data_IF_006840558700
#
_entry.id   IF_006840558700
#
_cell.length_a   1.000
_cell.length_b   1.000
_cell.length_c   1.000
_cell.angle_alpha   90.00
_cell.angle_beta   90.00
_cell.angle_gamma   90.00
#
_symmetry.space_group_name_H-M   'P 1'
#
loop_
_entity.id
_entity.type
_entity.pdbx_description
1 polymer ?
#
# COMPACT_ATOMS: atom_id res chain seq x y z
N UNK A 1 7.82 -64.00 16.51
CA UNK A 1 7.19 -64.56 16.06
C UNK A 1 5.57 -63.86 16.66
N UNK A 2 4.42 -63.92 15.93
CA UNK A 2 4.24 -63.71 13.97
C UNK A 2 3.71 -62.48 13.63
N UNK A 3 4.16 -61.42 12.49
CA UNK A 3 4.19 -62.35 11.32
C UNK A 3 2.57 -62.35 10.63
N UNK A 4 2.68 -61.71 9.51
CA UNK A 4 1.48 -61.74 7.99
C UNK A 4 0.28 -60.43 8.35
N UNK A 5 0.33 -59.77 7.28
CA UNK A 5 0.57 -59.88 5.80
C UNK A 5 -0.60 -59.13 5.59
N UNK A 6 -0.85 -57.97 3.99
CA UNK A 6 -1.19 -57.98 3.08
C UNK A 6 -0.88 -57.24 1.72
N UNK A 7 -0.60 -58.00 0.83
CA UNK A 7 -0.57 -57.39 -0.08
C UNK A 7 -1.55 -57.40 -1.23
N UNK A 8 -1.58 -56.82 -2.54
CA UNK A 8 -2.38 -57.03 -3.91
C UNK A 8 -3.43 -55.40 -3.93
N UNK A 9 -3.51 -55.00 -4.69
CA UNK A 9 -3.45 -55.18 -6.23
C UNK A 9 -3.91 -54.06 -7.47
N UNK A 10 -3.12 -53.47 -7.62
CA UNK A 10 -3.04 -54.02 -9.51
C UNK A 10 -4.67 -52.65 -10.45
N UNK A 11 -3.83 -52.47 -11.17
CA UNK A 11 -4.37 -51.75 -12.19
C UNK A 11 -4.92 -51.99 -12.99
N UNK A 12 -5.35 -51.76 -13.58
CA UNK A 12 -7.01 -51.39 -15.16
C UNK A 12 -7.78 -50.48 -15.32
N UNK A 13 -6.75 -49.54 -16.03
CA UNK A 13 -7.12 -49.30 -17.80
C UNK A 13 -8.24 -49.28 -18.51
N UNK A 14 -8.14 -48.87 -19.49
CA UNK A 14 -9.16 -48.52 -20.90
C UNK A 14 -11.04 -48.30 -20.39
N UNK A 15 -11.72 -47.37 -21.13
CA UNK A 15 -11.15 -46.35 -22.20
C UNK A 15 -12.42 -46.33 -23.26
N UNK A 16 -12.45 -45.46 -24.11
CA UNK A 16 -13.44 -45.50 -25.16
C UNK A 16 -14.64 -44.58 -24.67
N UNK A 17 -15.59 -43.26 -25.52
CA UNK A 17 -15.48 -43.46 -26.73
C UNK A 17 -16.58 -42.58 -26.97
N UNK A 18 -15.71 -41.28 -27.89
CA UNK A 18 -16.38 -40.67 -28.99
C UNK A 18 -17.98 -40.17 -28.55
N UNK A 19 -18.11 -39.14 -28.99
CA UNK A 19 -19.04 -38.68 -29.87
C UNK A 19 -19.95 -37.22 -29.83
N UNK A 20 -19.67 -36.14 -30.70
CA UNK A 20 -19.76 -35.55 -32.16
C UNK A 20 -20.61 -34.24 -32.06
N UNK A 21 -19.46 -33.19 -32.72
CA UNK A 21 -20.07 -32.11 -33.50
C UNK A 21 -21.16 -31.31 -33.00
N UNK A 22 -21.53 -29.80 -33.08
CA UNK A 22 -20.94 -29.25 -34.00
C UNK A 22 -20.74 -27.65 -34.21
N UNK A 23 -19.08 -26.83 -34.33
CA UNK A 23 -19.46 -26.35 -35.84
C UNK A 23 -19.73 -24.79 -35.57
N UNK A 24 -18.98 -23.83 -35.66
CA UNK A 24 -19.57 -22.27 -36.41
C UNK A 24 -19.01 -21.34 -35.32
N UNK A 25 -18.51 -19.93 -35.62
CA UNK A 25 -17.80 -19.96 -37.32
C UNK A 25 -16.86 -18.65 -37.02
N UNK A 26 -15.72 -19.05 -37.59
CA UNK A 26 -14.89 -17.62 -37.98
C UNK A 26 -15.11 -16.63 -38.10
N UNK A 27 -15.12 -15.30 -37.71
CA UNK A 27 -14.84 -14.09 -38.54
C UNK A 27 -13.68 -12.88 -38.61
N UNK A 28 -12.55 -13.11 -38.72
CA UNK A 28 -11.52 -11.93 -39.07
C UNK A 28 -12.15 -10.51 -39.31
N UNK A 29 -11.40 -9.42 -38.41
CA UNK A 29 -11.69 -8.12 -39.24
C UNK A 29 -10.70 -7.44 -38.74
N UNK A 30 -9.16 -7.67 -39.48
CA UNK A 30 -8.09 -6.40 -40.01
C UNK A 30 -8.94 -5.50 -39.60
N UNK A 31 -8.22 -4.33 -39.64
CA UNK A 31 -7.77 -2.72 -40.10
C UNK A 31 -9.06 -2.14 -40.50
N UNK A 32 -9.30 -0.89 -40.27
CA UNK A 32 -9.10 0.57 -40.92
C UNK A 32 -8.64 1.65 -40.23
N UNK A 33 -7.46 2.14 -40.54
CA UNK A 33 -6.94 3.59 -40.36
C UNK A 33 -7.01 4.19 -41.92
N UNK A 34 -7.77 5.15 -42.00
CA UNK A 34 -7.82 6.23 -43.13
C UNK A 34 -8.74 7.18 -42.47
N UNK A 35 -8.88 8.47 -42.29
CA UNK A 35 -8.86 9.70 -43.13
C UNK A 35 -10.02 10.15 -43.22
N UNK A 36 -10.50 11.07 -42.48
CA UNK A 36 -11.37 12.08 -43.06
C UNK A 36 -10.55 13.98 -42.26
N UNK A 37 -9.74 14.32 -42.57
CA UNK A 37 -9.61 15.67 -42.48
C UNK A 37 -10.78 16.32 -43.37
N UNK A 38 -11.80 16.64 -43.30
CA UNK A 38 -12.82 17.92 -43.84
C UNK A 38 -12.64 18.74 -42.95
N UNK A 39 -12.15 20.30 -42.82
CA UNK A 39 -12.76 21.46 -43.01
C UNK A 39 -14.00 21.83 -42.60
N UNK A 40 -13.64 22.16 -41.26
CA UNK A 40 -14.95 22.66 -40.32
C UNK A 40 -14.38 23.86 -39.48
N UNK A 41 -13.57 24.97 -40.25
CA UNK A 41 -13.13 26.05 -39.22
C UNK A 41 -14.26 26.47 -38.66
N UNK A 42 -14.57 26.33 -37.46
CA UNK A 42 -15.54 27.00 -36.70
C UNK A 42 -15.20 26.85 -35.07
N UNK A 43 -14.26 27.71 -35.21
CA UNK A 43 -13.64 28.59 -33.65
C UNK A 43 -14.91 27.77 -32.34
N UNK A 44 -14.25 26.64 -32.30
CA UNK A 44 -14.53 26.37 -30.67
C UNK A 44 -13.97 26.83 -29.60
N UNK A 45 -14.23 27.68 -28.58
CA UNK A 45 -13.34 28.73 -27.69
C UNK A 45 -12.51 28.11 -27.35
N UNK A 46 -11.16 28.65 -27.05
CA UNK A 46 -9.58 28.40 -26.03
C UNK A 46 -10.50 28.07 -24.65
N UNK A 47 -10.99 26.75 -24.14
CA UNK A 47 -10.98 26.45 -23.04
C UNK A 47 -9.88 26.51 -22.85
N UNK A 48 -9.26 27.53 -21.98
CA UNK A 48 -8.08 27.16 -21.20
C UNK A 48 -8.08 26.39 -20.25
N UNK A 49 -8.04 25.29 -20.33
CA UNK A 49 -7.82 24.09 -19.72
C UNK A 49 -6.30 24.32 -18.92
N UNK A 50 -6.06 25.13 -18.04
CA UNK A 50 -5.10 25.48 -16.97
C UNK A 50 -4.92 23.83 -16.55
N UNK A 51 -3.64 23.73 -17.25
CA UNK A 51 -2.64 22.39 -16.83
C UNK A 51 -2.73 22.19 -15.46
N UNK A 52 -3.64 21.30 -15.00
CA UNK A 52 -3.99 21.08 -13.66
C UNK A 52 -2.42 19.75 -13.85
N UNK A 53 -1.72 20.26 -13.47
CA UNK A 53 -0.58 19.28 -13.58
C UNK A 53 -1.39 17.63 -12.75
N UNK A 54 -0.77 16.55 -13.61
CA UNK A 54 -1.25 15.13 -12.83
C UNK A 54 -0.74 14.90 -11.53
N UNK A 55 -1.78 14.68 -10.67
CA UNK A 55 -1.43 14.35 -9.55
C UNK A 55 -0.17 13.51 -9.62
N UNK A 56 0.58 14.49 -8.62
CA UNK A 56 1.67 13.57 -8.56
C UNK A 56 2.11 12.23 -8.69
N UNK A 57 2.61 11.64 -9.99
CA UNK A 57 3.12 10.38 -9.69
C UNK A 57 3.99 10.01 -9.10
N UNK A 58 4.03 8.98 -7.65
CA UNK A 58 4.85 9.04 -6.52
C UNK A 58 6.29 9.07 -7.22
N UNK A 59 6.62 10.30 -7.05
CA UNK A 59 7.83 10.72 -7.86
C UNK A 59 8.71 9.93 -6.16
N UNK A 60 9.60 9.37 -6.07
CA UNK A 60 10.53 8.60 -5.27
C UNK A 60 10.79 10.00 -4.16
N UNK A 61 9.79 9.79 -3.20
CA UNK A 61 10.35 10.77 -2.06
C UNK A 61 11.53 10.39 -1.19
N UNK A 62 12.73 10.84 -0.38
CA UNK A 62 13.63 10.60 0.12
C UNK A 62 13.34 9.66 1.27
N UNK A 63 11.22 9.42 1.54
CA UNK A 63 11.22 8.45 2.25
C UNK A 63 10.93 7.32 1.67
N UNK A 64 10.64 6.75 0.85
CA UNK A 64 10.83 5.84 0.04
C UNK A 64 11.53 5.28 0.15
N UNK A 65 12.70 5.71 0.04
CA UNK A 65 14.10 4.77 0.16
C UNK A 65 14.76 4.09 1.71
N UNK A 66 13.91 4.84 2.45
CA UNK A 66 14.10 4.63 3.76
C UNK A 66 14.03 3.50 4.69
N UNK A 67 14.29 2.66 5.63
CA UNK A 67 14.47 1.93 6.40
C UNK A 67 13.07 2.14 6.98
N UNK A 68 12.01 1.53 7.58
CA UNK A 68 11.35 1.39 8.43
C UNK A 68 11.71 2.50 10.04
N UNK A 69 13.01 2.26 10.37
CA UNK A 69 13.62 2.75 11.75
C UNK A 69 13.95 3.93 11.27
N UNK A 70 14.51 4.58 10.22
CA UNK A 70 14.48 5.76 10.02
C UNK A 70 13.39 6.51 9.69
N UNK A 71 12.65 5.94 8.81
CA UNK A 71 11.03 6.29 9.07
C UNK A 71 10.65 7.12 10.37
N UNK A 72 10.44 6.21 10.80
CA UNK A 72 9.97 6.53 12.45
C UNK A 72 11.25 7.87 12.99
N UNK A 73 12.19 7.55 12.98
CA UNK A 73 13.27 8.46 13.51
C UNK A 73 12.62 9.92 12.89
N UNK A 74 12.22 10.29 11.39
CA UNK A 74 12.08 11.19 10.81
C UNK A 74 10.54 11.21 11.00
N UNK A 75 9.72 10.52 11.37
CA UNK A 75 8.29 11.13 11.90
C UNK A 75 8.94 11.65 13.38
N UNK A 76 9.62 11.49 14.01
CA UNK A 76 9.85 12.11 15.21
C UNK A 76 10.16 13.74 15.40
N UNK A 77 11.43 13.73 14.05
CA UNK A 77 11.86 14.74 13.91
C UNK A 77 10.93 16.19 13.54
N UNK A 78 9.77 15.72 13.09
CA UNK A 78 8.57 16.04 12.38
C UNK A 78 7.43 16.15 12.90
N UNK A 79 7.44 15.62 14.19
CA UNK A 79 6.60 15.26 14.96
C UNK A 79 5.12 16.39 15.49
N UNK A 80 6.21 17.77 15.06
CA UNK A 80 5.22 18.88 15.71
C UNK A 80 4.28 19.17 14.89
N UNK A 81 4.36 18.82 13.18
CA UNK A 81 3.14 19.17 12.09
C UNK A 81 2.20 18.10 12.41
N UNK A 82 2.37 17.00 13.22
CA UNK A 82 1.19 15.73 13.08
C UNK A 82 0.68 15.96 14.68
N UNK A 83 0.73 17.10 15.58
CA UNK A 83 0.35 17.53 16.81
C UNK A 83 -1.20 17.61 16.70
N UNK A 84 -2.13 17.09 17.04
CA UNK A 84 -3.56 17.55 17.51
C UNK A 84 -3.36 19.00 18.35
N UNK A 85 -4.43 19.89 17.78
CA UNK A 85 -4.20 21.37 18.29
C UNK A 85 -4.45 21.79 19.61
N UNK A 86 -4.91 20.56 20.50
CA UNK A 86 -5.83 20.30 21.70
C UNK A 86 -4.63 19.30 22.66
N UNK A 87 -3.54 18.65 22.62
CA UNK A 87 -3.04 17.83 22.98
C UNK A 87 -1.84 17.80 22.51
N UNK A 88 -0.99 17.28 23.95
CA UNK A 88 0.58 17.33 23.44
C UNK A 88 1.10 16.01 22.21
N UNK A 89 0.55 15.52 21.85
CA UNK A 89 0.29 14.16 21.35
C UNK A 89 0.33 14.34 20.02
N UNK A 90 0.94 13.27 19.45
CA UNK A 90 0.45 13.38 17.51
C UNK A 90 -0.73 11.94 17.29
N UNK A 91 -1.46 12.25 16.47
CA UNK A 91 -2.46 11.41 16.00
C UNK A 91 -2.60 10.61 14.51
N UNK A 92 -3.05 9.71 14.53
CA UNK A 92 -3.43 9.02 13.15
C UNK A 92 -4.04 9.82 12.10
N UNK A 93 -5.23 10.75 13.12
CA UNK A 93 -5.94 11.63 12.35
C UNK A 93 -5.49 12.71 11.66
N UNK A 94 -4.60 13.41 12.30
CA UNK A 94 -3.95 14.40 11.99
C UNK A 94 -2.83 13.60 10.77
N UNK A 95 -2.02 12.58 11.19
CA UNK A 95 -1.03 12.33 9.81
C UNK A 95 -1.89 12.56 8.51
N UNK A 96 -3.23 11.47 8.71
CA UNK A 96 -3.86 11.33 7.30
C UNK A 96 -4.32 12.89 6.83
N UNK A 97 -5.13 13.64 7.37
CA UNK A 97 -5.15 15.00 7.22
C UNK A 97 -3.69 15.85 6.85
N UNK A 98 -2.61 15.82 7.11
CA UNK A 98 -1.15 16.30 6.20
C UNK A 98 -1.29 15.48 5.23
N UNK A 99 -1.16 14.12 5.24
CA UNK A 99 -1.34 13.86 4.03
C UNK A 99 -2.36 13.75 2.65
N UNK A 100 -3.08 14.38 3.27
CA UNK A 100 -4.21 14.82 2.25
C UNK A 100 -4.07 16.45 1.36
N UNK A 101 -3.01 16.72 2.03
CA UNK A 101 -2.39 18.00 1.85
C UNK A 101 -2.27 18.56 0.44
N UNK A 102 -2.36 19.41 -0.12
CA UNK A 102 -1.42 19.85 -1.47
C UNK A 102 -0.43 20.07 -1.57
N UNK A 103 0.64 19.89 -2.44
CA UNK A 103 1.83 20.21 -2.24
C UNK A 103 1.63 22.23 -2.20
N UNK A 104 2.57 22.73 -1.59
CA UNK A 104 2.21 24.21 -2.26
C UNK A 104 3.69 24.49 -2.25
N UNK A 105 4.88 23.94 -2.01
CA UNK A 105 6.02 24.74 -2.68
C UNK A 105 7.42 25.34 -1.42
N UNK A 106 6.40 25.28 -0.20
CA UNK A 106 7.26 24.86 0.86
C UNK A 106 7.99 24.18 1.23
N UNK A 107 8.91 24.27 1.23
CA UNK A 107 10.28 22.81 1.12
C UNK A 107 9.64 22.01 2.43
N UNK A 108 9.34 22.61 3.86
CA UNK A 108 9.18 21.99 5.05
C UNK A 108 7.90 21.36 5.01
N UNK A 109 6.77 22.07 4.56
CA UNK A 109 5.15 21.47 4.84
C UNK A 109 4.97 20.71 3.65
N UNK A 110 6.03 20.38 1.94
CA UNK A 110 5.95 19.59 1.77
C UNK A 110 6.53 17.94 1.61
N UNK A 111 7.61 18.42 3.11
CA UNK A 111 8.43 17.14 3.29
C UNK A 111 7.65 16.46 4.25
N UNK A 112 7.00 17.53 4.95
CA UNK A 112 5.54 16.55 5.71
C UNK A 112 4.85 15.97 5.53
N UNK A 113 3.97 16.56 4.08
CA UNK A 113 2.66 15.54 3.62
C UNK A 113 3.65 14.76 2.83
N UNK A 114 4.84 14.56 2.50
CA UNK A 114 5.56 13.57 1.57
C UNK A 114 5.32 11.98 2.93
N UNK A 115 6.16 12.90 3.66
CA UNK A 115 6.36 11.48 5.24
C UNK A 115 5.03 11.07 5.57
N UNK A 116 4.00 12.15 5.42
CA UNK A 116 2.61 11.50 6.07
C UNK A 116 1.93 10.47 5.33
N UNK A 117 1.95 10.43 3.83
CA UNK A 117 1.46 9.53 2.56
C UNK A 117 2.78 8.46 2.53
N UNK A 118 3.78 8.49 2.86
CA UNK A 118 4.66 7.58 3.07
C UNK A 118 4.24 6.59 4.30
N UNK A 119 4.09 6.93 5.40
CA UNK A 119 3.78 6.50 6.58
C UNK A 119 2.49 5.77 6.41
N UNK A 120 1.01 6.08 5.44
CA UNK A 120 0.06 5.80 5.27
C UNK A 120 -0.16 4.48 3.95
N UNK A 121 1.48 4.32 3.52
CA UNK A 121 1.47 3.21 2.23
C UNK A 121 1.16 2.04 3.04
N UNK A 122 0.58 1.17 2.04
CA UNK A 122 0.28 -0.77 2.64
C UNK A 122 1.03 -1.24 2.99
N UNK A 123 3.01 -0.89 2.82
CA UNK A 123 3.84 -1.35 2.74
C UNK A 123 4.45 -0.88 3.97
N UNK A 124 4.06 0.31 4.79
CA UNK A 124 4.61 1.00 5.76
C UNK A 124 3.79 0.94 6.73
N UNK A 125 2.93 -0.55 6.73
CA UNK A 125 1.87 -0.38 8.11
C UNK A 125 2.62 -0.66 9.42
N UNK A 126 3.41 -1.37 9.45
CA UNK A 126 4.53 -2.13 10.81
C UNK A 126 4.86 -0.52 11.17
N UNK A 127 5.09 0.18 10.27
CA UNK A 127 5.62 1.43 11.24
C UNK A 127 4.79 2.23 11.71
N UNK A 128 3.61 2.54 11.24
CA UNK A 128 2.34 3.17 11.71
C UNK A 128 2.08 2.47 13.13
N UNK A 129 2.09 1.04 13.17
CA UNK A 129 1.49 0.15 14.43
C UNK A 129 2.66 0.45 14.96
N UNK A 130 4.00 0.36 15.20
CA UNK A 130 5.26 0.94 15.88
C UNK A 130 4.73 2.13 16.52
N UNK A 131 4.46 3.25 15.66
CA UNK A 131 4.19 4.43 16.54
C UNK A 131 3.12 4.58 17.41
N UNK A 132 2.46 3.49 16.89
CA UNK A 132 0.82 4.07 17.88
C UNK A 132 0.73 2.94 18.83
N UNK A 133 1.86 2.18 19.03
CA UNK A 133 1.53 1.01 19.97
C UNK A 133 2.22 0.49 21.29
N UNK A 134 3.77 1.49 20.86
CA UNK A 134 5.20 1.22 21.47
C UNK A 134 5.12 1.10 22.53
N UNK A 135 4.58 2.32 23.19
CA UNK A 135 4.14 2.76 24.89
C UNK A 135 2.79 2.20 24.83
N UNK A 136 1.93 1.94 24.61
CA UNK A 136 1.22 1.46 25.04
C UNK A 136 0.26 -0.29 25.24
N UNK A 137 1.25 -0.87 25.29
CA UNK A 137 1.38 -2.48 25.37
C UNK A 137 0.75 -3.13 23.81
N UNK A 138 1.01 -2.64 23.00
CA UNK A 138 0.40 -2.98 21.25
C UNK A 138 -0.58 -2.47 21.41
N UNK A 139 -1.57 -1.30 21.82
CA UNK A 139 -2.83 -1.18 21.72
C UNK A 139 -2.34 -0.45 20.49
N UNK A 140 -3.10 -0.01 19.43
CA UNK A 140 -3.36 1.02 18.65
C UNK A 140 -4.31 2.11 19.06
N UNK A 141 -3.97 2.89 19.55
CA UNK A 141 -5.37 4.36 20.28
C UNK A 141 -5.75 5.39 19.34
N UNK A 142 -5.04 5.20 18.15
CA UNK A 142 -4.50 6.36 17.42
C UNK A 142 -3.93 7.68 18.23
N UNK A 143 -3.11 7.65 19.39
CA UNK A 143 -2.67 8.59 19.92
C UNK A 143 -0.94 8.51 20.06
N UNK A 144 -0.45 9.00 19.60
CA UNK A 144 1.37 8.93 19.08
C UNK A 144 1.80 9.95 19.94
N UNK A 145 2.37 9.38 21.35
CA UNK A 145 3.32 9.85 22.01
C UNK A 145 4.52 10.75 21.85
N UNK A 146 5.54 11.71 22.34
CA UNK A 146 6.56 12.24 21.83
C UNK A 146 7.76 11.66 21.76
N UNK A 147 7.23 10.03 23.00
CA UNK A 147 8.53 9.16 22.63
C UNK A 147 7.91 7.61 21.74
N UNK A 148 7.51 8.03 21.35
CA UNK A 148 6.86 7.16 19.99
C UNK A 148 7.90 6.60 19.60
N UNK A 149 7.96 7.77 18.75
CA UNK A 149 8.69 7.85 17.25
C UNK A 149 10.36 7.17 17.91
N UNK A 150 10.89 7.19 18.77
CA UNK A 150 12.24 6.80 19.23
C UNK A 150 12.47 5.81 19.75
N UNK A 151 11.23 4.77 20.46
CA UNK A 151 10.92 3.57 20.45
C UNK A 151 10.58 2.64 19.66
N UNK A 152 9.83 3.15 18.79
CA UNK A 152 9.82 2.61 17.30
C UNK A 152 10.43 2.69 16.54
N UNK A 153 11.26 3.34 16.30
CA UNK A 153 12.49 3.40 15.73
C UNK A 153 13.63 2.03 16.18
N UNK A 154 13.44 2.30 17.62
CA UNK A 154 14.61 1.30 18.19
C UNK A 154 14.38 -0.12 17.95
N UNK A 155 12.92 -0.53 18.33
CA UNK A 155 11.93 -1.59 18.18
C UNK A 155 12.06 -2.29 16.47
N UNK A 156 11.99 -1.01 15.21
CA UNK A 156 12.43 -1.68 14.03
C UNK A 156 13.58 -1.56 13.56
N UNK A 157 14.50 -1.33 14.16
CA UNK A 157 16.09 -0.96 13.81
C UNK A 157 16.50 -1.96 14.45
N UNK A 158 16.03 -2.87 15.25
CA UNK A 158 15.76 -3.96 16.11
C UNK A 158 15.24 -5.35 15.14
N UNK A 159 16.01 -5.84 13.78
CA UNK A 159 15.55 -6.91 13.24
C UNK A 159 15.37 -7.99 13.50
N UNK A 160 15.24 -8.14 15.28
CA UNK A 160 14.61 -9.45 15.81
C UNK A 160 14.32 -8.84 17.51
N UNK A 161 14.20 -7.84 17.97
CA UNK A 161 13.89 -7.43 19.45
C UNK A 161 12.29 -7.78 19.99
N UNK A 162 11.40 -8.11 18.98
CA UNK A 162 10.07 -8.20 19.63
C UNK A 162 9.34 -9.33 18.32
N UNK A 163 10.09 -9.97 17.89
CA UNK A 163 9.13 -11.06 17.48
C UNK A 163 8.15 -11.38 18.11
N UNK A 164 7.26 -11.31 19.41
CA UNK A 164 6.36 -11.82 19.73
C UNK A 164 5.07 -11.04 19.38
N UNK A 165 4.55 -10.50 18.16
CA UNK A 165 3.05 -10.45 17.64
C UNK A 165 2.99 -11.06 16.69
N UNK A 166 2.87 -12.13 16.71
CA UNK A 166 2.59 -13.21 15.44
C UNK A 166 0.94 -12.80 14.77
N UNK A 167 0.45 -13.12 13.71
CA UNK A 167 -0.91 -13.21 13.33
C UNK A 167 -1.68 -13.48 14.25
N UNK A 168 -2.67 -12.84 14.44
CA UNK A 168 -3.86 -13.79 15.36
C UNK A 168 -4.58 -14.39 14.47
N UNK A 169 -4.38 -15.41 15.43
CA UNK A 169 -5.50 -16.69 14.61
C UNK A 169 -6.47 -16.59 14.35
N UNK A 170 -7.21 -16.95 13.08
CA UNK A 170 -8.31 -16.68 12.78
C UNK A 170 -8.87 -18.08 13.08
N UNK A 171 -9.14 -18.35 14.26
CA UNK A 171 -9.72 -19.73 14.37
C UNK A 171 -11.16 -19.40 13.91
N UNK A 172 -11.05 -20.18 12.91
CA UNK A 172 -12.27 -20.57 11.59
C UNK A 172 -12.82 -21.47 12.33
N UNK A 173 -14.21 -21.27 13.27
CA UNK A 173 -15.00 -22.70 13.73
C UNK A 173 -15.85 -23.42 12.49
#
# INVERSE_FOLDING_TARGET
>A
MPASQARWNRLSTRRHTLATCRVSVIRDARRNRRTVQERSHMLISRISISHASPPPSPASTPFSKMSDSDLAKAFGDNFQAFKHPTTPNATTDKIREVAGRSLTGDAQKDKETQLARELLKPNRDNVMAALDSVDDKGKRDGVIGPWNPQMAADQLACNRCMTVQGPTLQITY
#
